data_IF_080496379620
#
_entry.id   IF_080496379620
#
_cell.length_a   1.000
_cell.length_b   1.000
_cell.length_c   1.000
_cell.angle_alpha   90.00
_cell.angle_beta   90.00
_cell.angle_gamma   90.00
#
_symmetry.space_group_name_H-M   'P 1'
#
loop_
_entity.id
_entity.type
_entity.pdbx_description
1 polymer ?
#
# COMPACT_ATOMS: atom_id res chain seq x y z
N UNK A 1 -40.15 -15.17 22.57
CA UNK A 1 -39.04 -14.79 23.05
C UNK A 1 -38.52 -13.37 22.83
N UNK A 2 -38.20 -12.64 23.35
CA UNK A 2 -37.91 -10.89 22.81
C UNK A 2 -36.47 -11.01 22.99
N UNK A 3 -35.68 -10.63 22.49
CA UNK A 3 -34.32 -10.08 22.79
C UNK A 3 -34.33 -8.62 23.24
N UNK A 4 -34.00 -8.67 24.87
CA UNK A 4 -33.34 -6.79 25.30
C UNK A 4 -32.23 -6.80 25.21
N UNK A 5 -31.63 -5.65 24.46
CA UNK A 5 -30.21 -5.28 23.51
C UNK A 5 -30.64 -3.47 24.12
N UNK A 6 -31.49 -2.95 25.19
CA UNK A 6 -31.24 -1.52 25.72
C UNK A 6 -30.64 -1.42 26.82
N UNK A 7 -29.42 -1.38 26.38
CA UNK A 7 -28.48 -0.59 27.83
C UNK A 7 -28.39 0.91 27.56
N UNK A 8 -28.79 1.80 28.53
CA UNK A 8 -28.36 2.89 28.32
C UNK A 8 -26.92 3.05 28.66
N UNK A 9 -26.32 4.31 27.26
CA UNK A 9 -25.28 4.65 27.45
C UNK A 9 -25.40 5.87 28.53
N UNK A 10 -24.49 5.69 29.89
CA UNK A 10 -24.14 6.48 30.45
C UNK A 10 -23.58 7.94 30.32
N UNK A 11 -23.72 8.86 29.99
CA UNK A 11 -22.71 10.48 29.44
C UNK A 11 -22.13 10.38 30.76
N UNK A 12 -20.89 9.94 31.25
CA UNK A 12 -19.93 10.25 32.23
C UNK A 12 -19.79 11.99 31.77
N UNK A 13 -20.27 12.41 32.97
CA UNK A 13 -20.17 13.82 33.31
C UNK A 13 -18.58 14.39 33.43
N UNK A 14 -18.24 15.12 32.41
CA UNK A 14 -16.57 15.60 32.42
C UNK A 14 -16.75 17.05 32.64
N UNK A 15 -16.84 17.08 34.62
CA UNK A 15 -16.37 18.13 35.21
C UNK A 15 -15.19 19.11 34.36
N UNK A 16 -15.37 20.48 34.35
CA UNK A 16 -14.70 21.26 34.20
C UNK A 16 -13.41 21.39 34.80
N UNK A 17 -12.47 20.67 35.18
CA UNK A 17 -10.85 20.60 35.83
C UNK A 17 -10.32 22.20 35.70
N UNK A 18 -10.53 23.41 36.48
CA UNK A 18 -10.34 24.63 36.90
C UNK A 18 -8.61 24.41 37.00
N UNK A 19 -7.94 24.44 36.00
CA UNK A 19 -6.55 24.47 36.36
C UNK A 19 -6.34 26.13 37.55
N UNK A 20 -5.77 25.80 38.29
CA UNK A 20 -5.86 26.59 39.60
C UNK A 20 -4.29 26.93 38.92
N UNK A 21 -4.00 28.15 38.54
CA UNK A 21 -2.92 28.62 38.05
C UNK A 21 -2.58 29.93 38.88
N UNK A 22 -2.35 29.19 40.31
CA UNK A 22 -1.58 30.08 41.43
C UNK A 22 -0.57 29.45 42.23
N UNK A 23 0.57 29.36 41.36
CA UNK A 23 1.55 28.85 41.54
C UNK A 23 2.82 29.94 41.05
N UNK A 24 4.04 29.45 41.52
CA UNK A 24 5.31 30.57 41.35
C UNK A 24 5.78 30.48 40.07
N UNK A 25 5.43 29.27 39.22
CA UNK A 25 5.70 29.23 37.51
C UNK A 25 5.39 30.21 36.38
N UNK A 26 4.52 30.91 37.14
CA UNK A 26 3.87 32.33 36.03
C UNK A 26 5.20 33.11 36.01
N UNK A 27 5.88 33.26 37.42
CA UNK A 27 7.27 34.21 36.55
C UNK A 27 7.79 33.65 35.68
N UNK A 28 8.22 31.95 35.70
CA UNK A 28 9.14 31.99 34.78
C UNK A 28 9.11 31.93 33.16
N UNK A 29 7.37 31.90 32.71
CA UNK A 29 7.00 32.48 31.48
C UNK A 29 7.28 33.52 30.74
N UNK A 30 7.53 34.98 31.77
CA UNK A 30 8.23 35.77 31.69
C UNK A 30 8.69 36.36 30.76
N UNK A 31 9.82 35.39 31.51
CA UNK A 31 11.39 35.86 30.99
C UNK A 31 11.85 35.40 29.85
N UNK A 32 11.12 34.52 28.87
CA UNK A 32 11.24 33.78 27.83
C UNK A 32 11.48 34.96 26.58
N UNK A 33 10.33 36.25 26.95
CA UNK A 33 10.15 37.22 26.07
C UNK A 33 11.09 38.06 25.48
N UNK A 34 12.08 38.07 26.47
CA UNK A 34 13.44 38.96 26.09
C UNK A 34 14.92 38.39 25.14
N UNK A 35 14.29 37.69 24.42
CA UNK A 35 15.48 36.94 23.15
C UNK A 35 14.93 36.95 21.81
N UNK A 36 14.50 37.73 21.69
CA UNK A 36 14.23 37.74 19.97
C UNK A 36 14.43 39.14 19.78
N UNK A 37 16.09 39.09 19.58
CA UNK A 37 16.43 40.31 19.19
C UNK A 37 17.08 39.92 18.14
N UNK A 38 16.26 40.22 16.28
CA UNK A 38 17.18 40.54 15.53
C UNK A 38 17.12 39.15 14.32
N UNK A 39 16.64 38.35 14.05
CA UNK A 39 17.26 37.53 12.97
C UNK A 39 16.21 37.96 11.87
N UNK A 40 16.09 39.10 11.14
CA UNK A 40 15.10 39.52 10.41
C UNK A 40 15.89 39.09 9.07
N UNK A 41 16.66 38.26 8.43
CA UNK A 41 16.94 38.14 7.69
C UNK A 41 17.10 36.50 6.88
N UNK A 42 16.32 35.50 8.30
CA UNK A 42 16.52 34.14 7.44
C UNK A 42 14.55 33.86 8.19
N UNK A 43 13.98 34.57 7.40
CA UNK A 43 12.75 34.18 7.59
C UNK A 43 12.14 33.64 6.66
N UNK A 44 13.08 33.71 5.25
CA UNK A 44 12.70 33.02 4.08
C UNK A 44 13.38 31.75 4.02
N UNK A 45 14.37 31.14 4.24
CA UNK A 45 15.08 30.51 4.10
C UNK A 45 14.40 28.95 4.77
N UNK A 46 14.07 29.29 5.87
CA UNK A 46 12.89 27.98 6.98
C UNK A 46 12.17 27.21 6.14
N UNK A 47 11.27 27.78 5.25
CA UNK A 47 10.51 27.39 4.65
C UNK A 47 10.72 25.92 3.46
N UNK A 48 12.18 27.02 2.91
CA UNK A 48 12.26 26.38 1.56
C UNK A 48 12.88 25.18 2.02
N UNK A 49 13.91 25.06 3.14
CA UNK A 49 14.57 23.60 3.83
C UNK A 49 13.54 22.83 4.50
N UNK A 50 12.42 23.74 4.61
CA UNK A 50 11.74 22.11 5.06
C UNK A 50 10.63 21.59 3.64
N UNK A 51 10.29 22.51 2.52
CA UNK A 51 9.81 22.07 1.30
C UNK A 51 10.76 21.80 0.57
N UNK A 52 12.44 21.51 0.94
CA UNK A 52 13.04 20.37 0.41
C UNK A 52 13.22 19.51 0.78
N UNK A 53 13.40 19.07 2.32
CA UNK A 53 13.26 17.88 2.62
C UNK A 53 11.99 16.86 2.66
N UNK A 54 10.90 17.66 2.21
CA UNK A 54 9.54 16.66 1.69
C UNK A 54 9.54 15.95 0.39
N UNK A 55 10.85 16.22 -0.06
CA UNK A 55 10.98 15.76 -1.61
C UNK A 55 12.10 14.18 -1.23
N UNK A 56 12.67 14.47 -0.42
CA UNK A 56 13.56 13.34 -0.07
C UNK A 56 12.92 11.98 0.13
N UNK A 57 11.77 11.98 0.96
CA UNK A 57 11.29 10.80 0.83
C UNK A 57 10.66 10.24 0.24
N UNK A 58 10.83 10.10 -0.88
CA UNK A 58 10.21 8.95 -2.28
C UNK A 58 11.44 7.66 -1.90
N UNK A 59 10.41 6.78 -1.16
CA UNK A 59 11.00 5.69 -1.26
C UNK A 59 10.24 5.15 -2.25
N UNK A 60 11.07 4.48 -3.35
CA UNK A 60 10.32 3.85 -4.81
C UNK A 60 9.34 2.77 -3.65
N UNK A 61 8.43 2.48 -4.10
CA UNK A 61 7.47 1.67 -3.91
C UNK A 61 7.90 0.36 -4.59
N UNK A 62 8.69 -0.41 -4.12
CA UNK A 62 8.99 -1.70 -4.84
C UNK A 62 7.79 -2.43 -5.18
N UNK A 63 7.06 -2.04 -6.06
CA UNK A 63 6.00 -3.27 -6.57
C UNK A 63 6.42 -4.39 -5.97
N UNK A 64 5.82 -5.57 -4.92
CA UNK A 64 6.49 -6.52 -5.30
C UNK A 64 6.32 -7.49 -6.29
N UNK A 65 7.41 -8.03 -7.01
CA UNK A 65 7.39 -8.97 -8.31
C UNK A 65 6.86 -10.13 -8.20
N UNK A 66 5.30 -10.19 -8.79
CA UNK A 66 4.53 -10.65 -8.63
C UNK A 66 3.96 -11.78 -10.00
N UNK A 67 4.17 -12.95 -10.17
CA UNK A 67 3.80 -14.05 -10.70
C UNK A 67 2.39 -14.74 -10.67
N UNK A 68 1.94 -14.89 -12.02
CA UNK A 68 0.92 -16.14 -11.48
C UNK A 68 1.21 -17.73 -12.17
N UNK A 69 0.37 -18.19 -12.17
CA UNK A 69 0.78 -19.72 -12.80
C UNK A 69 -0.55 -19.81 -13.29
N UNK A 70 -0.79 -20.33 -14.40
CA UNK A 70 -2.20 -20.31 -15.12
C UNK A 70 -1.75 -21.29 -16.48
N UNK A 71 -3.25 -21.74 -16.10
CA UNK A 71 -3.71 -23.08 -17.62
C UNK A 71 -4.27 -22.10 -19.29
N UNK A 72 -4.04 -22.49 -19.94
CA UNK A 72 -4.86 -21.78 -21.02
C UNK A 72 -5.10 -22.73 -22.41
N UNK A 73 -6.16 -22.16 -22.92
CA UNK A 73 -6.17 -23.23 -24.19
C UNK A 73 -6.38 -22.53 -25.77
N UNK A 74 -5.86 -22.81 -26.44
CA UNK A 74 -6.49 -22.67 -28.03
C UNK A 74 -7.57 -23.79 -28.77
N UNK A 75 -8.68 -22.88 -29.28
CA UNK A 75 -9.57 -23.88 -30.05
C UNK A 75 -9.24 -24.35 -31.33
N UNK A 76 -8.86 -23.76 -32.09
CA UNK A 76 -8.63 -23.99 -33.27
C UNK A 76 -7.07 -24.25 -33.81
N UNK A 77 -6.16 -25.15 -33.62
CA UNK A 77 -6.66 -26.94 -33.02
C UNK A 77 -6.32 -26.53 -31.74
N UNK A 78 -7.39 -27.44 -31.19
CA UNK A 78 -7.39 -27.47 -29.70
C UNK A 78 -5.60 -27.45 -29.04
N UNK A 79 -5.33 -26.72 -28.63
CA UNK A 79 -3.96 -26.92 -27.56
C UNK A 79 -4.11 -26.50 -26.53
N UNK A 80 -3.46 -26.79 -25.68
CA UNK A 80 -3.54 -26.71 -24.21
C UNK A 80 -1.87 -26.43 -23.21
N UNK A 81 -2.10 -25.54 -22.81
CA UNK A 81 -0.64 -25.27 -22.04
C UNK A 81 -0.91 -25.12 -20.58
N UNK A 82 0.31 -25.09 -20.14
CA UNK A 82 0.69 -24.61 -18.44
C UNK A 82 1.63 -23.31 -19.19
N UNK A 83 1.51 -22.47 -18.28
CA UNK A 83 2.70 -21.19 -18.13
C UNK A 83 2.60 -20.35 -17.05
N UNK A 84 3.84 -19.75 -16.72
CA UNK A 84 4.06 -18.91 -15.78
C UNK A 84 3.89 -17.05 -16.68
N UNK A 85 3.15 -16.28 -15.89
CA UNK A 85 3.21 -15.14 -16.61
C UNK A 85 3.47 -14.29 -15.31
N UNK A 86 4.33 -12.57 -15.55
CA UNK A 86 4.68 -11.46 -14.42
C UNK A 86 3.68 -10.93 -14.61
N UNK A 87 2.89 -10.18 -12.81
CA UNK A 87 1.68 -9.77 -13.08
C UNK A 87 1.99 -7.81 -12.14
N UNK A 88 1.10 -7.44 -12.31
CA UNK A 88 1.48 -6.25 -11.82
C UNK A 88 0.91 -6.36 -10.08
N UNK A 89 0.23 -7.26 -9.43
CA UNK A 89 -0.34 -7.19 -8.53
C UNK A 89 -0.03 -8.21 -7.87
N UNK A 90 -0.34 -8.78 -6.42
CA UNK A 90 -0.28 -10.17 -5.87
C UNK A 90 -1.69 -10.69 -5.59
N UNK A 91 -2.77 -10.07 -5.96
CA UNK A 91 -4.37 -9.85 -5.99
C UNK A 91 -4.67 -11.33 -7.27
N UNK A 92 -5.37 -12.40 -6.87
CA UNK A 92 -5.66 -13.78 -8.04
C UNK A 92 -6.36 -12.94 -9.13
N UNK A 93 -7.22 -12.01 -8.57
CA UNK A 93 -8.10 -11.53 -9.51
C UNK A 93 -7.91 -10.33 -10.37
N UNK A 94 -7.26 -9.88 -10.04
CA UNK A 94 -6.53 -8.63 -10.79
C UNK A 94 -5.32 -8.98 -11.43
N UNK A 95 -4.64 -10.71 -10.93
CA UNK A 95 -3.80 -11.26 -12.19
C UNK A 95 -4.44 -11.96 -13.21
N UNK A 96 -5.90 -12.95 -12.64
CA UNK A 96 -6.53 -13.16 -13.95
C UNK A 96 -7.16 -12.36 -14.73
N UNK A 97 -7.62 -11.20 -14.50
CA UNK A 97 -7.82 -10.04 -15.37
C UNK A 97 -6.58 -9.65 -16.29
N UNK A 98 -6.07 -9.04 -15.76
CA UNK A 98 -4.17 -8.86 -16.45
C UNK A 98 -4.34 -10.10 -17.36
N UNK A 99 -3.40 -11.92 -16.96
CA UNK A 99 -3.03 -12.37 -17.76
C UNK A 99 -4.19 -12.88 -18.60
N UNK A 100 -6.07 -12.68 -18.57
CA UNK A 100 -7.01 -12.97 -19.52
C UNK A 100 -6.66 -12.22 -20.74
N UNK A 101 -6.31 -10.56 -20.57
CA UNK A 101 -6.42 -9.61 -21.23
C UNK A 101 -5.01 -9.99 -21.95
N UNK A 102 -4.20 -10.62 -22.21
CA UNK A 102 -2.69 -10.43 -22.70
C UNK A 102 -2.81 -12.05 -23.16
N UNK A 103 -3.65 -13.06 -22.58
CA UNK A 103 -3.42 -14.03 -23.32
C UNK A 103 -4.27 -14.05 -24.29
N UNK A 104 -5.62 -13.19 -24.17
CA UNK A 104 -6.44 -12.78 -25.39
C UNK A 104 -5.89 -11.92 -26.77
N UNK A 105 -5.31 -11.37 -26.26
CA UNK A 105 -4.06 -10.64 -27.34
C UNK A 105 -3.55 -11.42 -28.09
N UNK A 106 -2.54 -12.88 -27.74
CA UNK A 106 -2.11 -14.05 -28.45
C UNK A 106 -2.76 -15.09 -28.75
N UNK A 107 -4.01 -14.84 -28.74
CA UNK A 107 -4.76 -15.84 -29.61
C UNK A 107 -5.52 -16.99 -28.43
N UNK A 108 -5.24 -16.70 -26.73
CA UNK A 108 -5.07 -17.97 -25.93
C UNK A 108 -6.40 -17.58 -25.13
N UNK A 109 -7.19 -18.53 -24.62
CA UNK A 109 -8.04 -18.47 -23.59
C UNK A 109 -7.55 -18.64 -22.47
N UNK A 110 -8.11 -17.66 -21.35
CA UNK A 110 -7.22 -18.35 -19.56
C UNK A 110 -8.51 -19.12 -19.84
N UNK A 111 -8.11 -20.48 -18.66
CA UNK A 111 -8.91 -21.15 -18.10
C UNK A 111 -9.11 -20.71 -16.55
N UNK A 112 -7.80 -20.92 -16.29
CA UNK A 112 -7.80 -20.46 -14.75
C UNK A 112 -6.17 -19.87 -14.35
N UNK A 113 -6.06 -19.27 -13.77
CA UNK A 113 -5.28 -19.07 -13.14
C UNK A 113 -5.04 -19.82 -11.50
N UNK A 114 -3.74 -21.03 -11.29
CA UNK A 114 -3.94 -21.82 -9.73
C UNK A 114 -3.39 -20.77 -8.88
N UNK A 115 -2.25 -20.04 -9.00
CA UNK A 115 -1.71 -19.80 -7.94
C UNK A 115 -1.12 -18.16 -8.37
N UNK A 116 -1.03 -17.35 -7.38
CA UNK A 116 -0.04 -15.93 -7.31
C UNK A 116 1.23 -16.23 -6.35
N UNK A 117 2.29 -15.58 -6.87
CA UNK A 117 3.25 -16.31 -6.02
C UNK A 117 4.17 -14.70 -6.26
N UNK A 118 5.57 -15.19 -5.05
CA UNK A 118 6.99 -14.02 -5.66
C UNK A 118 7.82 -14.90 -6.63
N UNK A 119 8.89 -14.10 -6.44
CA UNK A 119 10.28 -14.48 -7.61
C UNK A 119 10.86 -15.74 -7.02
N UNK A 120 10.27 -16.06 -5.79
CA UNK A 120 11.22 -17.20 -5.04
C UNK A 120 10.07 -18.81 -5.97
N UNK A 121 8.82 -18.56 -6.15
CA UNK A 121 8.24 -19.60 -6.93
C UNK A 121 8.49 -20.12 -8.02
N UNK A 122 9.40 -18.71 -8.74
CA UNK A 122 9.86 -19.21 -10.19
C UNK A 122 10.77 -20.63 -10.61
N UNK A 123 11.83 -20.92 -9.64
CA UNK A 123 12.67 -21.78 -10.11
C UNK A 123 11.51 -23.07 -10.28
N UNK A 124 10.68 -23.56 -9.22
CA UNK A 124 10.14 -24.95 -9.26
C UNK A 124 8.96 -25.00 -10.65
N UNK A 125 8.74 -24.13 -11.20
CA UNK A 125 7.63 -23.95 -12.40
C UNK A 125 8.49 -23.86 -13.44
N UNK A 126 9.65 -23.33 -13.60
CA UNK A 126 10.20 -22.84 -14.62
C UNK A 126 10.23 -24.31 -15.96
N UNK A 127 10.79 -25.37 -15.71
CA UNK A 127 10.50 -26.94 -16.76
C UNK A 127 9.26 -27.08 -16.85
N UNK A 128 8.04 -26.99 -15.77
CA UNK A 128 6.48 -26.98 -16.17
C UNK A 128 6.10 -26.08 -16.99
N UNK A 129 6.55 -24.88 -17.47
CA UNK A 129 5.99 -24.25 -17.80
C UNK A 129 7.07 -23.53 -19.58
N UNK A 130 7.83 -24.59 -19.38
CA UNK A 130 8.46 -24.76 -20.96
C UNK A 130 8.63 -23.21 -21.40
N UNK A 131 8.18 -23.65 -23.07
CA UNK A 131 7.85 -22.32 -24.19
C UNK A 131 7.02 -21.10 -23.07
N UNK A 132 6.19 -21.46 -22.15
CA UNK A 132 5.12 -20.63 -21.79
C UNK A 132 6.13 -19.89 -20.19
N UNK A 133 6.88 -20.18 -20.06
CA UNK A 133 7.34 -19.58 -19.22
C UNK A 133 7.88 -17.84 -19.23
N UNK A 134 7.22 -17.19 -18.82
CA UNK A 134 7.34 -15.67 -18.68
C UNK A 134 7.34 -14.83 -20.41
N UNK A 135 6.47 -15.82 -20.68
CA UNK A 135 6.43 -15.26 -22.32
C UNK A 135 5.12 -13.95 -22.30
N UNK A 136 4.35 -14.00 -21.96
CA UNK A 136 3.25 -13.46 -21.79
C UNK A 136 3.29 -11.98 -21.00
#
# INVERSE_FOLDING_TARGET
MKPNWATPVQTGNIAPMLLDISGPKALLLLNIRASQRRVTGMRHFLPLLAFAALFLVQTPAHAADCYADYKAKQDSPLRLHYGVIQVSTCSANQAATEASARLQAAGWTLLNVISVFGPEGLQERKADAGSYYLRF
#
